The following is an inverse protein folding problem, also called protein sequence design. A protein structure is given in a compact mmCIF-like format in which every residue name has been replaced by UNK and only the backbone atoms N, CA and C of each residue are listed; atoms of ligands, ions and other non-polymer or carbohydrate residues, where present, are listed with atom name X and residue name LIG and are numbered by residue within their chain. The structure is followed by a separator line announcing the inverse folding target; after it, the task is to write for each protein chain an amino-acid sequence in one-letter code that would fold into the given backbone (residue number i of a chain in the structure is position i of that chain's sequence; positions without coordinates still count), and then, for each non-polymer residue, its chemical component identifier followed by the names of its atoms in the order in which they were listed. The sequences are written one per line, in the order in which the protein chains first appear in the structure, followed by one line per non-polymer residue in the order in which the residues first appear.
data_IF_437452440020
#
_entry.id   IF_437452440020
#
_cell.length_a   1.000
_cell.length_b   1.000
_cell.length_c   1.000
_cell.angle_alpha   90.00
_cell.angle_beta   90.00
_cell.angle_gamma   90.00
#
_symmetry.space_group_name_H-M   'P 1'
#
loop_
_entity.id
_entity.type
_entity.pdbx_description
1 polymer ?
#
# COMPACT_ATOMS: atom_id res chain seq x y z
N UNK A 1 -10.21 -17.87 -7.37
CA UNK A 1 -9.62 -16.30 -7.60
C UNK A 1 -8.84 -15.30 -7.69
N UNK A 2 -8.46 -14.79 -8.48
CA UNK A 2 -7.30 -13.65 -7.99
C UNK A 2 -7.86 -12.49 -7.51
N UNK A 3 -7.05 -12.07 -6.28
CA UNK A 3 -7.69 -10.75 -5.34
C UNK A 3 -6.83 -9.74 -6.70
N UNK A 4 -7.53 -8.62 -6.33
CA UNK A 4 -6.87 -7.35 -6.71
C UNK A 4 -6.22 -6.82 -5.91
N UNK A 5 -5.02 -6.55 -6.70
CA UNK A 5 -4.23 -5.87 -5.52
C UNK A 5 -3.86 -4.14 -5.68
N UNK A 6 -4.46 -3.48 -4.79
CA UNK A 6 -4.49 -2.11 -4.36
C UNK A 6 -3.16 -1.57 -3.81
N UNK A 7 -2.32 -0.44 -4.76
CA UNK A 7 -1.45 0.27 -4.28
C UNK A 7 -1.96 1.69 -3.82
N UNK A 8 -1.04 2.00 -2.65
CA UNK A 8 -2.04 2.87 -1.88
C UNK A 8 -0.19 3.82 -1.83
N UNK A 9 -0.63 4.81 -2.23
CA UNK A 9 0.80 6.28 -2.08
C UNK A 9 0.64 6.74 -1.00
N UNK A 10 1.56 6.76 -0.22
CA UNK A 10 0.83 7.49 1.39
C UNK A 10 0.48 6.93 2.55
N UNK A 11 0.67 6.69 3.65
CA UNK A 11 0.42 5.98 4.16
C UNK A 11 -0.41 7.04 5.72
N UNK A 12 -0.84 7.64 5.41
CA UNK A 12 -1.26 8.87 6.20
C UNK A 12 -2.88 8.14 6.61
N UNK A 13 -3.71 8.86 7.34
CA UNK A 13 -5.04 8.60 7.76
C UNK A 13 -5.83 7.78 6.87
N UNK A 14 -6.12 8.65 5.75
CA UNK A 14 -6.98 8.61 4.41
C UNK A 14 -5.98 6.99 3.72
N UNK A 15 -4.88 6.72 3.86
CA UNK A 15 -4.40 5.59 3.70
C UNK A 15 -4.73 4.17 4.36
N UNK A 16 -4.81 4.70 5.52
CA UNK A 16 -5.52 4.04 7.07
C UNK A 16 -6.72 3.48 6.50
N UNK A 17 -7.85 3.95 6.24
CA UNK A 17 -8.94 4.26 5.81
C UNK A 17 -9.34 3.64 4.82
N UNK A 18 -8.10 3.50 3.92
CA UNK A 18 -8.72 3.31 2.25
C UNK A 18 -8.23 1.12 2.81
N UNK A 19 -7.00 0.92 3.34
CA UNK A 19 -7.04 -0.33 4.04
C UNK A 19 -7.87 -0.99 4.39
N UNK A 20 -8.84 -0.44 5.51
CA UNK A 20 -9.59 -0.48 6.08
C UNK A 20 -10.54 -0.93 5.74
N UNK A 21 -11.19 -0.66 4.58
CA UNK A 21 -12.34 -0.69 3.33
C UNK A 21 -12.11 -1.35 2.30
N UNK A 22 -10.41 -1.53 1.98
CA UNK A 22 -10.13 -2.58 1.07
C UNK A 22 -10.68 -3.77 2.03
N UNK A 23 -10.29 -4.37 3.06
CA UNK A 23 -10.09 -5.34 4.05
C UNK A 23 -11.95 -6.26 3.51
N UNK A 24 -12.56 -4.82 3.88
CA UNK A 24 -14.51 -5.39 3.80
C UNK A 24 -14.14 -5.82 2.55
N UNK A 25 -14.11 -5.32 1.43
CA UNK A 25 -13.95 -6.23 0.01
C UNK A 25 -13.30 -7.23 -0.24
N UNK A 26 -12.33 -7.74 0.21
CA UNK A 26 -11.18 -8.64 0.58
C UNK A 26 -10.47 -8.38 -0.75
N UNK A 27 -10.01 -6.92 -0.81
CA UNK A 27 -8.45 -6.50 -1.55
C UNK A 27 -7.54 -6.28 -0.92
N UNK A 28 -6.37 -6.87 -1.24
CA UNK A 28 -5.07 -6.71 -1.18
C UNK A 28 -4.78 -5.44 -1.02
N UNK A 29 -3.44 -4.86 -0.19
CA UNK A 29 -3.68 -3.59 -0.23
C UNK A 29 -1.86 -3.95 -0.32
N UNK A 30 -1.50 -3.11 -0.77
CA UNK A 30 0.41 -2.52 -0.90
C UNK A 30 0.25 -0.96 -0.58
N UNK A 31 0.92 -0.77 0.57
CA UNK A 31 1.01 0.72 1.22
C UNK A 31 2.58 1.41 0.90
N UNK A 32 3.01 2.06 -0.01
CA UNK A 32 4.11 2.63 0.10
C UNK A 32 4.22 4.31 0.66
N UNK A 33 5.05 4.21 1.67
CA UNK A 33 5.14 5.38 2.36
C UNK A 33 6.50 5.62 2.77
N UNK A 34 7.23 7.00 3.24
CA UNK A 34 8.48 7.55 3.43
C UNK A 34 8.33 7.50 4.90
N UNK A 35 7.46 7.57 5.39
CA UNK A 35 7.27 7.66 7.08
C UNK A 35 6.99 6.03 7.43
N UNK A 36 8.08 6.11 8.89
CA UNK A 36 7.93 4.79 9.40
C UNK A 36 7.16 4.47 10.20
N UNK A 37 6.05 5.53 10.68
CA UNK A 37 5.41 6.25 11.33
C UNK A 37 4.11 5.98 10.95
N UNK A 38 4.24 5.66 9.72
CA UNK A 38 2.53 5.80 8.80
C UNK A 38 1.89 4.74 9.78
N UNK A 39 0.18 5.27 9.80
CA UNK A 39 -0.58 4.60 10.30
C UNK A 39 -0.88 3.49 9.79
N UNK A 40 -0.73 3.62 8.59
CA UNK A 40 -1.58 2.26 7.49
C UNK A 40 -0.48 1.29 7.25
N UNK A 41 0.02 1.29 8.27
CA UNK A 41 1.71 0.05 8.03
C UNK A 41 0.63 -0.54 8.75
N UNK A 42 0.03 -1.00 9.70
CA UNK A 42 -0.89 -1.80 10.72
C UNK A 42 -2.14 -2.44 10.01
N UNK A 43 -2.49 -1.60 9.26
CA UNK A 43 -4.04 -2.14 8.48
C UNK A 43 -3.15 -2.63 6.95
N UNK A 44 -2.15 -2.06 6.72
CA UNK A 44 -1.80 -2.68 5.08
C UNK A 44 -1.33 -4.56 4.96
N UNK A 45 -1.77 -4.84 3.91
CA UNK A 45 -0.98 -6.52 3.61
C UNK A 45 0.75 -6.31 3.62
N UNK A 46 0.64 -5.46 3.18
CA UNK A 46 2.22 -5.00 2.23
C UNK A 46 2.62 -3.93 2.49
N UNK A 47 3.51 -3.39 3.46
CA UNK A 47 4.13 -2.15 3.58
C UNK A 47 5.72 -1.65 2.70
N UNK A 48 5.91 -0.83 1.62
CA UNK A 48 6.98 -0.61 1.65
C UNK A 48 7.43 0.61 2.49
N UNK A 49 8.76 1.01 2.60
CA UNK A 49 9.19 2.01 3.12
C UNK A 49 10.44 2.26 2.61
N UNK A 50 9.89 3.31 1.79
CA UNK A 50 11.00 3.75 1.07
C UNK A 50 10.87 5.29 0.38
N UNK A 51 11.95 5.93 0.18
CA UNK A 51 11.67 7.22 -0.87
C UNK A 51 10.76 6.89 -2.41
N UNK A 52 10.42 8.01 -2.36
CA UNK A 52 9.35 8.04 -3.77
C UNK A 52 10.10 7.64 -4.13
N UNK A 53 11.27 8.56 -4.78
CA UNK A 53 12.42 8.24 -5.51
C UNK A 53 13.13 7.01 -5.98
N UNK A 54 12.95 6.32 -5.49
CA UNK A 54 13.48 4.72 -5.29
C UNK A 54 13.26 3.97 -6.40
N UNK A 55 13.97 3.95 -7.51
CA UNK A 55 13.51 3.41 -8.84
C UNK A 55 13.09 1.90 -8.27
N UNK A 56 13.85 0.93 -7.22
CA UNK A 56 14.14 -0.26 -7.48
C UNK A 56 12.29 -0.67 -6.63
N UNK A 57 12.27 0.46 -5.80
CA UNK A 57 10.57 0.35 -5.48
C UNK A 57 9.74 0.46 -6.14
N UNK A 58 9.68 1.84 -7.10
CA UNK A 58 8.97 2.05 -7.75
C UNK A 58 8.59 0.80 -8.90
N UNK A 59 9.62 0.56 -9.58
CA UNK A 59 9.27 -0.62 -10.06
C UNK A 59 8.61 -2.22 -9.36
N UNK A 60 9.16 -2.49 -8.26
CA UNK A 60 8.52 -3.30 -7.27
C UNK A 60 6.97 -3.20 -7.26
N UNK A 61 6.66 -1.91 -6.81
CA UNK A 61 5.49 -1.55 -6.45
C UNK A 61 4.82 -1.50 -7.49
N UNK A 62 4.94 -0.71 -8.66
CA UNK A 62 4.06 -1.52 -9.84
C UNK A 62 3.88 -2.71 -10.72
N UNK A 63 4.74 -3.57 -10.50
CA UNK A 63 4.38 -4.81 -10.88
C UNK A 63 3.90 -5.11 -10.26
N UNK A 64 3.59 -5.08 -8.51
CA UNK A 64 2.22 -5.62 -7.84
C UNK A 64 1.31 -4.92 -7.79
N UNK A 65 0.93 -4.38 -7.81
CA UNK A 65 -0.28 -3.37 -7.81
C UNK A 65 -1.24 -3.47 -9.52
N UNK A 66 -2.76 -3.79 -9.07
CA UNK A 66 -3.36 -3.92 -10.27
C UNK A 66 -4.00 -2.65 -10.36
N UNK A 67 -4.35 -1.64 -9.36
CA UNK A 67 -4.86 -0.20 -9.27
C UNK A 67 -4.07 0.54 -8.19
#
# INVERSE_FOLDING_TARGET
MKKTNLGILGGGQLGCMLCMAAKKLDVYTIVWSDDPMSPAKEFSDEFILSNYNDEEKINYFAKKVDK
#
